data_IF_639368830603
#
_entry.id   IF_639368830603
#
_cell.length_a   1.000
_cell.length_b   1.000
_cell.length_c   1.000
_cell.angle_alpha   90.00
_cell.angle_beta   90.00
_cell.angle_gamma   90.00
#
_symmetry.space_group_name_H-M   'P 1'
#
loop_
_entity.id
_entity.type
_entity.pdbx_description
1 polymer ?
#
# COMPACT_ATOMS: atom_id res chain seq x y z
N UNK A 1 2.54 20.70 2.92
CA UNK A 1 3.07 19.41 2.14
C UNK A 1 2.26 17.63 2.89
N UNK A 2 2.46 16.83 1.59
CA UNK A 2 1.91 15.50 1.62
C UNK A 2 3.55 14.79 2.20
N UNK A 3 3.56 13.97 3.32
CA UNK A 3 4.30 13.01 3.64
C UNK A 3 4.06 11.62 4.08
N UNK A 4 4.95 11.00 2.94
CA UNK A 4 4.70 8.99 2.62
C UNK A 4 5.32 8.13 3.13
N UNK A 5 4.84 7.48 4.17
CA UNK A 5 6.07 6.21 4.78
C UNK A 5 5.85 5.15 4.12
N UNK A 6 6.78 4.38 3.35
CA UNK A 6 6.31 2.71 3.05
C UNK A 6 7.55 2.35 4.18
N UNK A 7 6.24 1.49 4.29
CA UNK A 7 6.42 0.53 5.55
C UNK A 7 6.39 -0.86 5.25
N UNK A 8 7.49 -1.86 5.33
CA UNK A 8 7.46 -2.96 5.56
C UNK A 8 6.42 -3.87 6.37
N UNK A 9 5.97 -4.88 6.37
CA UNK A 9 4.81 -5.47 6.44
C UNK A 9 5.40 -6.03 8.04
N UNK A 10 6.80 -6.46 8.26
CA UNK A 10 7.20 -6.56 9.54
C UNK A 10 7.18 -5.64 10.51
N UNK A 11 7.73 -4.72 10.16
CA UNK A 11 8.09 -3.42 9.93
C UNK A 11 6.95 -2.42 11.01
N UNK A 12 5.91 -2.71 10.71
CA UNK A 12 4.27 -2.02 11.17
C UNK A 12 4.36 -1.81 12.60
N UNK A 13 4.43 -2.94 13.55
CA UNK A 13 3.88 -2.45 15.21
C UNK A 13 5.51 -1.39 15.31
N UNK A 14 6.62 -1.53 14.76
CA UNK A 14 7.54 -0.73 15.72
C UNK A 14 6.99 1.07 14.82
N UNK A 15 6.76 0.80 13.55
CA UNK A 15 6.58 2.29 13.10
C UNK A 15 4.81 3.31 13.97
N UNK A 16 4.10 2.06 14.17
CA UNK A 16 2.88 2.44 14.91
C UNK A 16 3.61 3.10 16.42
N UNK A 17 4.24 2.38 17.06
CA UNK A 17 4.88 3.01 17.98
C UNK A 17 5.56 3.99 18.03
N UNK A 18 6.14 4.44 16.98
CA UNK A 18 7.15 5.57 16.86
C UNK A 18 6.12 6.94 16.27
N UNK A 19 4.97 6.46 15.57
CA UNK A 19 4.55 7.65 15.44
C UNK A 19 3.25 7.90 16.54
N UNK A 20 2.90 7.25 17.36
CA UNK A 20 2.12 7.38 18.50
C UNK A 20 3.22 8.10 19.64
N UNK A 21 4.24 7.61 19.49
CA UNK A 21 5.09 8.33 20.70
C UNK A 21 5.60 9.46 19.85
N UNK A 22 5.51 10.15 19.30
CA UNK A 22 5.82 11.70 18.52
C UNK A 22 4.55 11.68 18.16
N UNK A 23 3.15 11.59 18.63
CA UNK A 23 1.96 12.23 18.51
C UNK A 23 1.62 12.36 16.97
N UNK A 24 1.47 11.26 16.10
CA UNK A 24 1.53 12.13 14.90
C UNK A 24 0.45 10.78 14.24
N UNK A 25 -1.03 11.10 14.00
CA UNK A 25 -1.93 10.63 13.26
C UNK A 25 -1.26 10.58 11.84
N UNK A 26 -1.39 9.24 11.54
CA UNK A 26 -1.10 8.75 10.06
C UNK A 26 -2.21 7.83 9.58
N UNK A 27 -2.40 8.01 8.39
CA UNK A 27 -3.85 7.18 7.76
C UNK A 27 -2.87 5.82 7.13
N UNK A 28 -3.45 4.91 7.08
CA UNK A 28 -3.03 3.41 6.86
C UNK A 28 -3.35 2.97 5.56
N UNK A 29 -3.14 2.61 4.45
CA UNK A 29 -3.68 2.45 3.30
C UNK A 29 -2.73 1.26 2.63
N UNK A 30 -3.29 0.68 1.49
CA UNK A 30 -2.36 0.29 0.73
C UNK A 30 -1.82 1.30 -0.29
N UNK A 31 -0.56 0.82 -0.98
CA UNK A 31 -0.12 1.83 -2.06
C UNK A 31 -1.58 1.62 -3.24
N UNK A 32 -1.56 2.20 -4.27
CA UNK A 32 -2.07 2.47 -5.07
C UNK A 32 -1.74 1.73 -6.33
N UNK A 33 -2.75 0.69 -6.76
CA UNK A 33 -2.35 -0.59 -7.73
C UNK A 33 -2.23 0.20 -9.56
N UNK A 34 -1.50 -0.70 -9.97
CA UNK A 34 -0.94 -0.12 -11.02
C UNK A 34 -2.40 0.58 -12.20
N UNK A 35 -3.92 -0.40 -12.20
CA UNK A 35 -4.61 0.38 -12.52
C UNK A 35 -5.02 1.68 -12.48
N UNK A 36 -4.75 1.80 -11.05
CA UNK A 36 -5.21 3.10 -10.27
C UNK A 36 -4.42 4.20 -10.53
N UNK A 37 -3.65 4.13 -10.54
CA UNK A 37 -1.94 5.12 -11.22
C UNK A 37 -2.15 5.49 -12.73
N UNK A 38 -2.26 4.29 -13.36
CA UNK A 38 -2.76 4.63 -14.94
C UNK A 38 -3.83 5.18 -15.32
N UNK A 39 -4.92 5.16 -14.26
CA UNK A 39 -6.27 5.78 -14.63
C UNK A 39 -5.88 7.50 -14.46
N UNK A 40 -5.37 8.06 -12.99
CA UNK A 40 -4.30 9.08 -12.40
C UNK A 40 -3.59 9.95 -13.44
N UNK A 41 -3.07 8.81 -13.89
CA UNK A 41 -2.09 9.86 -14.77
C UNK A 41 -2.62 10.01 -16.51
N UNK A 42 -3.53 9.10 -16.66
CA UNK A 42 -4.81 9.30 -18.05
C UNK A 42 -5.15 10.83 -17.34
N UNK A 43 -6.09 10.78 -16.31
CA UNK A 43 -6.44 12.20 -15.86
C UNK A 43 -5.86 13.44 -15.73
N UNK A 44 -4.50 13.14 -15.50
CA UNK A 44 -3.74 14.26 -15.27
C UNK A 44 -3.29 14.48 -16.77
N UNK A 45 -2.95 13.74 -17.88
CA UNK A 45 -3.28 14.09 -19.07
C UNK A 45 -4.30 15.17 -19.48
N UNK A 46 -5.15 14.56 -19.20
CA UNK A 46 -6.39 14.98 -19.88
C UNK A 46 -6.22 16.92 -18.79
N UNK A 47 -6.12 16.53 -17.73
CA UNK A 47 -6.33 18.14 -17.13
C UNK A 47 -4.84 18.64 -17.58
N UNK A 48 -3.94 18.72 -18.45
CA UNK A 48 -3.06 19.10 -19.09
C UNK A 48 -2.72 20.49 -19.47
N UNK A 49 -2.37 21.75 -19.19
CA UNK A 49 -2.37 22.88 -19.99
C UNK A 49 -2.06 23.15 -21.56
N UNK A 50 -1.23 21.86 -21.89
CA UNK A 50 -0.90 21.54 -23.04
C UNK A 50 -1.75 21.44 -24.36
N UNK A 51 -3.02 21.26 -23.68
CA UNK A 51 -3.81 21.03 -24.86
C UNK A 51 -4.81 22.64 -25.05
N UNK A 52 -4.56 23.32 -24.00
CA UNK A 52 -5.13 24.69 -24.33
C UNK A 52 -4.28 25.88 -24.52
N UNK A 53 -3.34 25.98 -24.06
CA UNK A 53 -2.12 26.65 -24.98
C UNK A 53 -2.58 27.16 -26.68
N UNK A 54 -1.95 27.79 -26.72
CA UNK A 54 -1.74 28.68 -28.34
C UNK A 54 -1.18 27.83 -28.65
N UNK A 55 -1.19 26.97 -30.23
CA UNK A 55 -0.33 26.81 -30.88
C UNK A 55 0.21 27.43 -31.85
N UNK A 56 1.60 27.62 -31.74
CA UNK A 56 1.91 28.53 -32.88
C UNK A 56 1.57 27.81 -34.37
N UNK A 57 1.78 29.38 -35.26
CA UNK A 57 1.61 28.94 -36.77
C UNK A 57 2.47 27.52 -37.40
N UNK A 58 3.72 27.42 -36.91
CA UNK A 58 4.62 25.99 -37.31
C UNK A 58 4.30 24.80 -36.83
N UNK A 59 3.80 24.99 -35.33
CA UNK A 59 2.98 24.10 -34.74
C UNK A 59 1.52 23.27 -35.14
N UNK A 60 1.04 24.48 -36.11
CA UNK A 60 -0.09 24.22 -36.11
C UNK A 60 -0.29 23.28 -37.27
N UNK A 61 0.64 24.12 -38.53
CA UNK A 61 1.13 23.71 -39.74
C UNK A 61 1.55 22.03 -40.10
N UNK A 62 2.69 21.42 -38.94
CA UNK A 62 3.07 20.64 -38.13
C UNK A 62 1.51 19.43 -38.06
N UNK A 63 1.01 19.70 -37.22
CA UNK A 63 0.04 19.00 -36.77
C UNK A 63 -1.23 18.84 -38.02
N UNK A 64 -1.42 19.68 -38.51
CA UNK A 64 -2.37 19.37 -40.46
C UNK A 64 -1.35 18.13 -41.06
N UNK A 65 0.06 18.34 -41.38
CA UNK A 65 0.14 17.46 -42.16
C UNK A 65 0.45 16.11 -41.17
N UNK A 66 0.45 15.97 -39.92
CA UNK A 66 1.06 14.80 -39.16
C UNK A 66 -1.03 14.00 -39.12
N UNK A 67 -1.76 14.93 -38.95
CA UNK A 67 -3.13 14.14 -39.05
C UNK A 67 -3.91 13.92 -40.78
N UNK A 68 -3.19 14.66 -41.85
CA UNK A 68 -3.57 14.49 -42.91
C UNK A 68 -2.76 13.25 -43.31
N UNK A 69 -1.59 12.64 -42.90
CA UNK A 69 -0.67 11.72 -43.26
C UNK A 69 -1.44 10.54 -42.18
N UNK A 70 -1.44 10.39 -41.30
CA UNK A 70 -1.65 9.21 -40.16
C UNK A 70 -2.85 9.30 -39.83
N UNK A 71 -3.96 10.15 -39.42
CA UNK A 71 -5.17 10.08 -38.92
C UNK A 71 -5.24 10.76 -37.22
N UNK A 72 -6.23 11.01 -36.90
CA UNK A 72 -6.04 12.07 -36.03
C UNK A 72 -6.05 10.92 -34.88
N UNK A 73 -6.37 9.46 -34.83
CA UNK A 73 -6.34 8.78 -34.15
C UNK A 73 -4.99 7.83 -33.51
N UNK A 74 -4.53 7.78 -34.61
CA UNK A 74 -3.04 7.61 -34.63
C UNK A 74 -2.21 8.05 -34.75
N UNK A 75 -2.34 9.51 -34.67
CA UNK A 75 -1.45 10.92 -33.56
C UNK A 75 -1.43 11.09 -32.36
N UNK A 76 -2.60 10.63 -32.11
CA UNK A 76 -3.01 10.78 -30.44
C UNK A 76 -2.54 9.72 -29.80
N UNK A 77 -2.70 8.35 -30.02
CA UNK A 77 -2.46 7.22 -29.59
C UNK A 77 -0.40 6.96 -29.62
N UNK A 78 0.06 7.72 -30.59
CA UNK A 78 1.84 8.17 -31.03
C UNK A 78 1.94 9.36 -29.93
N UNK A 79 0.92 10.06 -29.89
CA UNK A 79 0.93 11.51 -28.46
C UNK A 79 1.09 10.59 -27.46
N UNK A 80 0.24 9.75 -27.05
CA UNK A 80 -0.02 8.97 -25.66
C UNK A 80 1.07 8.00 -25.03
N UNK A 81 1.19 7.58 -26.36
CA UNK A 81 2.59 6.41 -25.79
C UNK A 81 4.08 7.22 -25.57
N UNK A 82 4.09 8.09 -26.42
CA UNK A 82 5.80 9.32 -26.26
C UNK A 82 5.40 9.74 -24.86
N UNK A 83 4.25 10.56 -24.44
CA UNK A 83 3.82 10.52 -23.34
C UNK A 83 4.22 9.78 -22.01
N UNK A 84 3.88 8.44 -21.91
CA UNK A 84 3.55 7.61 -21.47
C UNK A 84 5.52 6.99 -21.10
N UNK A 85 6.35 6.62 -22.87
CA UNK A 85 7.64 6.26 -22.42
C UNK A 85 8.42 7.08 -21.54
N UNK A 86 8.25 8.89 -21.11
CA UNK A 86 8.94 9.55 -20.33
C UNK A 86 8.64 8.96 -19.18
N UNK A 87 7.73 8.17 -18.52
CA UNK A 87 7.06 7.92 -17.07
C UNK A 87 7.43 6.50 -17.04
N UNK A 88 7.81 6.33 -16.02
CA UNK A 88 8.38 4.67 -15.12
C UNK A 88 6.84 3.99 -15.49
N UNK A 89 6.94 2.86 -15.80
CA UNK A 89 5.90 2.20 -15.70
C UNK A 89 5.47 1.60 -14.06
N UNK A 90 4.24 2.41 -13.72
CA UNK A 90 3.62 1.56 -12.46
C UNK A 90 4.18 -0.46 -12.08
N UNK A 91 5.29 -0.40 -11.52
CA UNK A 91 5.34 -1.31 -10.73
C UNK A 91 4.17 -2.30 -9.71
N UNK A 92 4.24 -3.61 -10.29
CA UNK A 92 2.92 -4.27 -9.86
C UNK A 92 3.06 -4.52 -8.09
N UNK A 93 2.74 -4.02 -7.37
CA UNK A 93 2.93 -4.25 -6.18
C UNK A 93 2.38 -5.26 -5.53
N UNK A 94 2.74 -6.19 -5.17
CA UNK A 94 2.47 -7.44 -4.35
C UNK A 94 1.34 -6.97 -3.45
N UNK A 95 -0.23 -7.29 -3.20
CA UNK A 95 -1.44 -6.59 -2.34
C UNK A 95 -0.37 -7.58 -0.88
N UNK A 96 -0.34 -6.25 0.04
CA UNK A 96 -0.26 -6.55 1.24
C UNK A 96 -1.48 -6.48 2.47
N UNK A 97 -2.28 -7.35 3.08
CA UNK A 97 -2.95 -7.30 4.20
C UNK A 97 -2.33 -6.44 5.44
N UNK A 98 -3.62 -5.68 5.09
CA UNK A 98 -3.96 -3.79 6.09
C UNK A 98 -5.17 -4.03 6.66
N UNK A 99 -5.42 -5.31 6.99
CA UNK A 99 -5.91 -5.58 8.24
C UNK A 99 -5.47 -4.67 9.93
N UNK A 100 -6.48 -4.08 10.03
CA UNK A 100 -6.04 -3.33 11.54
C UNK A 100 -6.05 -4.51 12.91
N UNK A 101 -5.28 -4.49 13.64
CA UNK A 101 -5.26 -5.69 14.54
C UNK A 101 -6.39 -5.30 15.22
N UNK A 102 -7.23 -6.21 15.66
CA UNK A 102 -8.26 -6.71 16.25
C UNK A 102 -7.90 -6.06 18.18
N UNK A 103 -8.20 -5.35 18.51
CA UNK A 103 -8.23 -4.68 19.49
C UNK A 103 -9.46 -5.67 20.45
N UNK A 104 -8.88 -7.18 20.41
CA UNK A 104 -9.33 -7.81 21.79
C UNK A 104 -8.47 -8.72 22.01
N UNK A 105 -8.11 -8.09 22.90
CA UNK A 105 -6.51 -8.99 23.96
C UNK A 105 -7.60 -8.58 25.47
N UNK A 106 -8.94 -9.39 25.42
CA UNK A 106 -9.46 -9.50 27.42
C UNK A 106 -10.22 -10.87 27.11
N UNK A 107 -9.29 -11.73 26.34
CA UNK A 107 -9.74 -13.14 26.60
C UNK A 107 -8.54 -13.71 26.96
N UNK A 108 -7.63 -13.49 27.73
CA UNK A 108 -6.65 -14.19 28.22
C UNK A 108 -7.21 -14.94 29.76
N UNK A 109 -7.80 -16.35 29.37
CA UNK A 109 -8.41 -17.05 30.47
C UNK A 109 -7.47 -16.70 31.67
N UNK A 110 -9.61 -16.82 32.40
CA UNK A 110 -9.13 -16.73 34.01
C UNK A 110 -8.09 -17.94 34.64
N UNK A 111 -7.29 -17.27 35.06
CA UNK A 111 -6.79 -18.32 35.84
C UNK A 111 -7.30 -18.99 37.18
N UNK A 112 -8.32 -19.34 37.16
CA UNK A 112 -8.99 -20.02 38.03
C UNK A 112 -8.91 -21.55 37.65
N UNK A 113 -8.63 -22.51 38.11
CA UNK A 113 -7.95 -23.73 38.57
C UNK A 113 -6.88 -24.27 38.62
N UNK A 114 -6.49 -23.88 39.89
CA UNK A 114 -4.91 -24.05 40.63
C UNK A 114 -5.45 -24.60 42.23
N UNK A 115 -6.63 -25.30 42.49
CA UNK A 115 -7.12 -25.34 43.54
C UNK A 115 -7.48 -27.12 43.78
N UNK A 116 -7.82 -27.94 42.64
CA UNK A 116 -7.71 -29.27 42.54
C UNK A 116 -6.30 -30.56 42.21
N UNK A 117 -4.83 -29.84 43.07
CA UNK A 117 -4.48 -31.13 43.55
C UNK A 117 -4.90 -31.50 44.63
N UNK A 118 -4.81 -33.17 44.84
CA UNK A 118 -5.12 -33.70 45.78
C UNK A 118 -3.21 -33.95 46.54
N UNK A 119 -4.03 -33.71 47.92
CA UNK A 119 -2.24 -34.42 48.93
C UNK A 119 -1.61 -35.34 48.60
N UNK A 120 -0.79 -35.42 47.98
CA UNK A 120 0.59 -36.36 47.79
C UNK A 120 0.38 -37.52 49.17
N UNK A 121 -0.33 -38.55 49.22
CA UNK A 121 -0.10 -39.42 50.36
C UNK A 121 1.41 -39.77 50.57
N UNK A 122 1.80 -39.92 51.99
CA UNK A 122 3.57 -39.69 52.36
C UNK A 122 3.81 -41.59 52.34
N UNK A 123 4.44 -42.11 51.22
CA UNK A 123 4.71 -43.45 51.73
C UNK A 123 5.47 -43.57 52.85
N UNK A 124 4.85 -44.19 53.45
CA UNK A 124 5.38 -45.12 54.70
C UNK A 124 6.52 -46.11 53.62
N UNK A 125 7.71 -45.91 54.65
CA UNK A 125 9.31 -46.63 54.17
C UNK A 125 8.99 -47.95 55.13
N UNK A 126 8.69 -49.00 54.13
CA UNK A 126 8.60 -50.45 54.86
C UNK A 126 10.12 -50.56 55.35
N UNK A 127 10.49 -50.93 56.49
CA UNK A 127 11.74 -51.65 56.95
C UNK A 127 11.68 -53.01 56.23
N UNK A 128 12.70 -53.24 55.67
CA UNK A 128 12.88 -54.31 55.43
C UNK A 128 14.14 -55.01 56.23
N UNK A 129 13.87 -55.65 57.32
CA UNK A 129 14.80 -56.06 57.92
C UNK A 129 14.68 -57.87 57.24
N UNK A 130 15.84 -58.71 57.57
CA UNK A 130 16.96 -59.88 57.04
C UNK A 130 17.53 -59.46 55.75
#
# INVERSE_FOLDING_TARGET
GVSALLVAPRARRRVERLLRDAKIEASWGKPPSADEINALDDARLMADPIFTEDSSANEAELARTLIDTYGAEQVAAAFVRRHRAGRTAPEDLRDVDDRAPSRDRNERGDRRDRDDRPPREKRERQDRKG
#
